data_IF_763148279948
#
_entry.id   IF_763148279948
#
_cell.length_a   1.000
_cell.length_b   1.000
_cell.length_c   1.000
_cell.angle_alpha   90.00
_cell.angle_beta   90.00
_cell.angle_gamma   90.00
#
_symmetry.space_group_name_H-M   'P 1'
#
loop_
_entity.id
_entity.type
_entity.pdbx_description
1 polymer ?
#
# COMPACT_ATOMS: atom_id res chain seq x y z
N UNK A 1 10.36 -25.54 -35.20
CA UNK A 1 10.56 -24.38 -34.49
C UNK A 1 9.72 -25.18 -33.08
N UNK A 2 10.36 -24.56 -32.64
CA UNK A 2 9.72 -24.58 -30.79
C UNK A 2 9.30 -23.61 -30.50
N UNK A 3 7.63 -23.15 -30.45
CA UNK A 3 6.84 -21.90 -30.07
C UNK A 3 7.38 -21.81 -28.89
N UNK A 4 8.77 -20.88 -28.17
CA UNK A 4 8.80 -20.05 -27.49
C UNK A 4 7.25 -20.18 -26.27
N UNK A 5 6.95 -20.68 -25.60
CA UNK A 5 6.00 -20.29 -24.65
C UNK A 5 6.38 -19.68 -23.60
N UNK A 6 5.50 -18.26 -24.17
CA UNK A 6 5.98 -17.48 -22.91
C UNK A 6 5.42 -17.81 -21.62
N UNK A 7 6.64 -17.90 -20.49
CA UNK A 7 5.94 -18.34 -19.08
C UNK A 7 5.22 -17.04 -18.87
N UNK A 8 4.88 -16.10 -18.87
CA UNK A 8 3.85 -14.99 -18.41
C UNK A 8 2.64 -15.18 -18.77
N UNK A 9 2.53 -16.29 -20.29
CA UNK A 9 0.66 -16.47 -20.60
C UNK A 9 -0.48 -16.98 -19.72
N UNK A 10 -0.99 -16.08 -18.71
CA UNK A 10 -2.02 -16.71 -18.18
C UNK A 10 -2.53 -17.80 -18.84
N UNK A 11 -3.07 -18.73 -18.34
CA UNK A 11 -4.00 -19.90 -18.23
C UNK A 11 -5.26 -19.10 -17.96
N UNK A 12 -5.47 -18.34 -18.15
CA UNK A 12 -6.31 -17.63 -17.21
C UNK A 12 -6.38 -17.20 -15.66
N UNK A 13 -7.00 -16.70 -14.55
CA UNK A 13 -7.54 -16.11 -13.59
C UNK A 13 -7.48 -17.57 -12.73
N UNK A 14 -6.15 -18.08 -12.01
CA UNK A 14 -6.35 -19.14 -10.99
C UNK A 14 -6.97 -19.15 -9.84
N UNK A 15 -7.51 -18.13 -9.51
CA UNK A 15 -8.22 -18.15 -8.42
C UNK A 15 -10.20 -18.03 -9.10
N UNK A 16 -11.11 -18.03 -8.43
CA UNK A 16 -12.44 -18.27 -8.44
C UNK A 16 -12.86 -16.47 -7.49
N UNK A 17 -13.39 -15.98 -8.08
CA UNK A 17 -13.97 -15.14 -7.66
C UNK A 17 -15.73 -14.85 -7.66
N UNK A 18 -15.96 -15.09 -6.04
CA UNK A 18 -17.85 -15.41 -5.75
C UNK A 18 -17.84 -13.93 -5.05
N UNK A 19 -19.43 -13.75 -5.61
CA UNK A 19 -19.91 -12.81 -4.69
C UNK A 19 -21.59 -13.25 -4.09
N UNK A 20 -21.13 -13.04 -2.78
CA UNK A 20 -22.13 -13.42 -2.24
C UNK A 20 -23.96 -12.91 -2.25
N UNK A 21 -24.80 -13.42 -1.32
CA UNK A 21 -26.22 -13.00 -1.81
C UNK A 21 -26.13 -11.57 -1.16
N UNK A 22 -25.28 -10.88 -0.05
CA UNK A 22 -25.26 -9.89 0.69
C UNK A 22 -24.59 -8.95 0.23
N UNK A 23 -23.46 -9.36 -1.21
CA UNK A 23 -22.41 -8.66 -1.67
C UNK A 23 -21.32 -8.51 -1.40
N UNK A 24 -20.46 -9.17 -0.35
CA UNK A 24 -19.53 -9.95 0.10
C UNK A 24 -18.61 -10.43 -1.17
N UNK A 25 -17.49 -10.12 -1.34
CA UNK A 25 -16.89 -10.86 -2.42
C UNK A 25 -16.10 -11.66 -1.76
N UNK A 26 -16.05 -13.23 -1.98
CA UNK A 26 -14.44 -14.28 -1.75
C UNK A 26 -13.93 -14.46 -3.16
N UNK A 27 -12.36 -14.55 -2.65
CA UNK A 27 -11.45 -14.90 -3.41
C UNK A 27 -10.86 -15.93 -3.53
N UNK A 28 -11.07 -17.18 -3.96
CA UNK A 28 -10.54 -18.52 -3.15
C UNK A 28 -9.72 -19.03 -4.30
N UNK A 29 -8.22 -19.36 -4.17
CA UNK A 29 -6.98 -20.22 -4.55
C UNK A 29 -7.12 -21.36 -3.69
N UNK A 30 -7.13 -22.48 -4.29
CA UNK A 30 -6.79 -23.60 -3.74
C UNK A 30 -5.12 -23.92 -3.76
N UNK A 31 -4.35 -24.38 -3.08
CA UNK A 31 -2.81 -24.90 -2.91
C UNK A 31 -2.70 -25.86 -1.74
N UNK A 32 -2.63 -26.92 -2.87
CA UNK A 32 -2.71 -28.19 -1.75
C UNK A 32 -1.22 -28.66 -1.66
N UNK A 33 -0.22 -28.14 -2.32
CA UNK A 33 1.38 -28.57 -1.79
C UNK A 33 1.63 -28.03 -0.51
N UNK A 34 0.88 -27.44 -0.20
CA UNK A 34 1.32 -26.47 1.12
C UNK A 34 0.32 -26.94 2.48
N UNK A 35 0.15 -27.61 3.54
CA UNK A 35 -0.99 -27.84 4.29
C UNK A 35 -1.36 -26.23 5.50
N UNK A 36 -0.82 -25.12 4.73
CA UNK A 36 -0.92 -23.80 5.70
C UNK A 36 -2.59 -23.18 4.70
N UNK A 37 -2.94 -22.35 5.01
CA UNK A 37 -4.28 -21.41 5.01
C UNK A 37 -4.19 -20.13 5.57
N UNK A 38 -4.25 -19.03 4.17
CA UNK A 38 -4.81 -17.50 4.81
C UNK A 38 -6.08 -17.58 4.59
N UNK A 39 -6.68 -16.12 5.49
CA UNK A 39 -7.28 -16.00 4.89
C UNK A 39 -7.00 -14.29 5.16
N UNK A 40 -7.82 -13.53 4.28
CA UNK A 40 -7.00 -11.65 4.11
C UNK A 40 -8.42 -11.06 3.91
N UNK A 41 -8.83 -10.46 4.59
CA UNK A 41 -10.21 -9.37 4.61
C UNK A 41 -9.73 -8.27 4.51
N UNK A 42 -10.15 -7.14 3.29
CA UNK A 42 -9.61 -6.40 2.74
C UNK A 42 -10.74 -5.42 2.71
N UNK A 43 -11.03 -4.62 3.57
CA UNK A 43 -12.12 -2.90 3.55
C UNK A 43 -11.49 -2.15 2.51
N UNK A 44 -12.50 -1.64 2.21
CA UNK A 44 -12.05 -0.19 1.55
C UNK A 44 -12.68 1.13 1.84
N UNK A 45 -11.57 0.61 3.11
CA UNK A 45 -12.19 1.95 4.66
C UNK A 45 -11.03 2.08 4.77
N UNK A 46 -10.08 3.03 4.02
CA UNK A 46 -8.60 3.41 4.57
C UNK A 46 -8.62 5.15 5.19
N UNK A 47 -7.77 5.57 5.48
CA UNK A 47 -7.70 7.06 5.35
C UNK A 47 -8.15 8.46 4.28
N UNK A 48 -8.55 7.62 3.28
CA UNK A 48 -9.17 7.94 2.23
C UNK A 48 -10.30 8.52 2.01
N UNK A 49 -11.18 7.12 3.36
CA UNK A 49 -12.57 7.07 3.79
C UNK A 49 -13.08 8.16 4.77
N UNK A 50 -12.11 8.59 5.70
CA UNK A 50 -12.09 9.82 6.65
C UNK A 50 -12.94 10.95 6.58
N UNK A 51 -13.83 11.47 7.19
CA UNK A 51 -14.44 12.41 6.92
C UNK A 51 -13.42 13.46 7.35
N UNK A 52 -13.40 14.83 6.85
CA UNK A 52 -12.32 15.71 7.01
C UNK A 52 -11.88 16.07 8.23
N UNK A 53 -12.30 16.01 9.25
CA UNK A 53 -11.96 16.08 10.95
C UNK A 53 -11.93 14.96 11.23
N UNK A 54 -11.80 13.60 11.01
CA UNK A 54 -11.59 12.44 11.49
C UNK A 54 -10.13 11.86 10.92
N UNK A 55 -9.33 12.53 11.02
CA UNK A 55 -7.96 12.29 10.51
C UNK A 55 -7.30 10.69 11.85
N UNK A 56 -6.79 9.72 10.75
CA UNK A 56 -6.21 8.82 11.96
C UNK A 56 -7.76 8.21 12.04
N UNK A 57 -8.64 8.16 12.21
CA UNK A 57 -9.58 7.31 12.09
C UNK A 57 -10.01 5.83 12.02
N UNK A 58 -9.50 5.68 11.36
CA UNK A 58 -9.00 4.47 10.32
C UNK A 58 -8.02 3.65 10.73
N UNK A 59 -6.58 3.76 11.10
CA UNK A 59 -5.99 3.26 11.47
C UNK A 59 -6.72 3.29 13.17
N UNK A 60 -6.76 4.63 13.92
CA UNK A 60 -7.42 3.72 15.14
C UNK A 60 -8.24 2.86 15.39
N UNK A 61 -8.76 2.49 14.17
CA UNK A 61 -10.42 1.69 14.67
C UNK A 61 -9.52 -0.03 14.12
N UNK A 62 -8.33 0.03 13.49
CA UNK A 62 -7.68 -1.23 12.93
C UNK A 62 -7.21 -1.87 14.69
N UNK A 63 -6.84 -0.49 15.29
CA UNK A 63 -6.36 -1.14 16.76
C UNK A 63 -7.31 -1.25 17.61
N UNK A 64 -9.00 -0.63 17.44
CA UNK A 64 -9.66 -1.07 18.39
C UNK A 64 -10.52 -2.44 17.69
N UNK A 65 -10.09 -2.57 16.93
CA UNK A 65 -10.91 -4.01 16.31
C UNK A 65 -10.63 -5.46 17.31
N UNK A 66 -9.07 -5.14 17.67
CA UNK A 66 -7.92 -6.58 18.25
C UNK A 66 -9.00 -6.09 20.07
N UNK A 67 -9.43 -5.04 19.69
CA UNK A 67 -10.02 -5.18 21.73
C UNK A 67 -11.37 -5.56 21.89
N UNK A 68 -11.81 -6.65 20.48
CA UNK A 68 -12.75 -7.48 21.16
C UNK A 68 -14.40 -7.49 20.52
N UNK A 69 -14.90 -7.75 20.83
CA UNK A 69 -16.92 -7.95 20.83
C UNK A 69 -17.13 -8.37 22.10
N UNK A 70 -18.77 -7.80 22.13
CA UNK A 70 -19.62 -8.26 23.05
C UNK A 70 -19.09 -9.75 23.76
N UNK A 71 -18.81 -10.62 22.95
CA UNK A 71 -18.51 -12.16 23.13
C UNK A 71 -16.56 -12.63 23.40
N UNK A 72 -16.25 -11.88 22.87
CA UNK A 72 -14.61 -11.53 22.74
C UNK A 72 -14.33 -10.75 23.80
N UNK A 73 -13.55 -10.96 24.78
CA UNK A 73 -13.14 -9.73 25.80
C UNK A 73 -11.49 -9.99 25.16
N UNK A 74 -10.96 -8.44 25.26
CA UNK A 74 -9.86 -7.97 24.91
C UNK A 74 -8.31 -8.70 25.12
N UNK A 75 -7.88 -9.18 24.46
CA UNK A 75 -6.79 -9.94 24.47
C UNK A 75 -7.24 -11.28 24.27
N UNK A 76 -8.34 -12.03 24.48
CA UNK A 76 -9.06 -13.42 24.08
C UNK A 76 -8.87 -14.31 22.92
N UNK A 77 -9.08 -12.85 22.22
CA UNK A 77 -8.74 -13.24 20.51
C UNK A 77 -7.76 -13.66 19.94
N UNK A 78 -6.58 -12.95 20.33
CA UNK A 78 -5.07 -13.24 20.29
C UNK A 78 -4.43 -14.89 21.00
N UNK A 79 -5.21 -15.31 22.07
CA UNK A 79 -4.82 -15.90 23.40
C UNK A 79 -5.91 -17.06 22.06
N UNK A 80 -6.72 -16.85 21.77
CA UNK A 80 -7.33 -18.13 20.73
C UNK A 80 -6.64 -18.62 19.07
N UNK A 81 -6.24 -17.48 18.52
CA UNK A 81 -5.71 -17.43 17.14
C UNK A 81 -3.94 -18.41 17.83
N UNK A 82 -3.23 -18.11 18.52
CA UNK A 82 -2.43 -18.62 19.42
C UNK A 82 -2.42 -20.13 19.49
N UNK A 83 -3.37 -20.33 20.48
CA UNK A 83 -3.86 -21.62 20.56
C UNK A 83 -4.17 -22.56 19.57
N UNK A 84 -4.81 -22.13 18.05
CA UNK A 84 -4.57 -22.59 17.10
C UNK A 84 -3.52 -22.79 16.42
N UNK A 85 -2.53 -22.00 17.12
CA UNK A 85 -0.91 -22.14 15.99
C UNK A 85 -1.17 -20.83 14.58
N UNK A 86 -2.10 -20.49 14.87
CA UNK A 86 -2.27 -19.24 13.72
C UNK A 86 -1.29 -17.62 14.21
N UNK A 87 -1.40 -16.86 13.21
CA UNK A 87 -0.73 -15.38 12.97
C UNK A 87 -1.53 -14.65 12.34
N UNK A 88 -1.95 -13.28 13.27
CA UNK A 88 -2.66 -12.54 12.38
C UNK A 88 -2.00 -11.27 12.81
N UNK A 89 -2.23 -9.96 11.81
CA UNK A 89 -1.81 -9.32 11.96
C UNK A 89 -3.27 -8.38 11.49
N UNK A 90 -3.01 -6.93 10.90
CA UNK A 90 -3.49 -5.55 10.68
C UNK A 90 -2.61 -4.73 9.94
N UNK A 91 -3.07 -3.92 8.64
CA UNK A 91 -2.67 -2.70 8.08
C UNK A 91 -3.39 -1.84 7.67
N UNK A 92 -3.22 -0.88 7.89
CA UNK A 92 -4.22 0.68 7.35
C UNK A 92 -3.71 1.72 6.42
N UNK A 93 -3.96 1.18 5.30
CA UNK A 93 -3.58 2.43 4.22
C UNK A 93 -4.43 3.37 3.56
N UNK A 94 -3.90 4.42 2.86
CA UNK A 94 -4.92 5.63 2.50
C UNK A 94 -6.21 4.87 1.95
N UNK A 95 -6.07 3.89 0.96
CA UNK A 95 -7.40 3.17 0.07
C UNK A 95 -8.18 2.12 0.74
N UNK A 96 -7.30 1.28 2.19
CA UNK A 96 -7.73 0.28 2.50
C UNK A 96 -7.52 0.21 4.20
N UNK A 97 -7.89 -0.96 4.57
CA UNK A 97 -7.54 -2.07 6.12
C UNK A 97 -7.65 -2.92 5.58
N UNK A 98 -6.56 -4.47 5.74
CA UNK A 98 -6.55 -5.24 5.70
C UNK A 98 -6.23 -5.80 6.99
N UNK A 99 -6.90 -6.92 7.23
CA UNK A 99 -6.83 -7.88 8.24
C UNK A 99 -6.86 -9.18 7.95
N UNK A 100 -5.62 -10.48 8.44
CA UNK A 100 -4.77 -11.57 7.92
C UNK A 100 -4.76 -12.71 8.97
N UNK A 101 -5.14 -13.47 8.81
CA UNK A 101 -4.89 -14.96 9.35
C UNK A 101 -4.17 -15.76 8.91
N UNK A 102 -3.34 -16.30 9.10
CA UNK A 102 -2.60 -17.34 8.71
C UNK A 102 -2.58 -18.55 9.73
N UNK A 103 -2.77 -19.96 9.51
CA UNK A 103 -2.69 -21.06 10.17
C UNK A 103 -2.68 -22.12 9.70
N UNK A 104 -2.26 -23.24 10.14
CA UNK A 104 -2.69 -24.72 9.46
C UNK A 104 -4.42 -24.81 9.20
N UNK A 105 -4.20 -25.43 7.41
CA UNK A 105 -6.08 -25.68 7.27
C UNK A 105 -6.48 -26.14 7.66
N UNK A 106 -6.25 -27.40 8.52
CA UNK A 106 -7.44 -27.91 9.65
C UNK A 106 -8.04 -27.25 11.05
N UNK A 107 -6.97 -26.04 11.57
CA UNK A 107 -7.77 -25.02 12.66
C UNK A 107 -8.13 -23.82 12.09
N UNK A 108 -8.34 -23.79 10.29
CA UNK A 108 -9.55 -22.35 9.58
C UNK A 108 -10.42 -22.95 10.48
N UNK A 109 -11.21 -23.51 10.31
CA UNK A 109 -12.87 -23.81 10.30
C UNK A 109 -12.73 -23.42 11.99
N UNK A 110 -11.61 -23.33 13.01
CA UNK A 110 -11.84 -22.80 14.51
C UNK A 110 -11.62 -21.36 14.67
N UNK A 111 -10.49 -20.74 14.01
CA UNK A 111 -9.76 -19.75 13.92
C UNK A 111 -10.81 -18.38 13.15
N UNK A 112 -11.44 -18.74 11.76
CA UNK A 112 -11.74 -17.93 11.16
C UNK A 112 -13.28 -17.11 11.71
N UNK A 113 -13.81 -17.78 12.29
CA UNK A 113 -15.35 -17.16 13.17
C UNK A 113 -14.87 -16.42 14.40
N UNK A 114 -13.90 -16.29 15.19
CA UNK A 114 -13.35 -14.95 15.97
C UNK A 114 -12.52 -13.65 15.30
N UNK A 115 -11.89 -14.21 13.54
CA UNK A 115 -11.51 -12.99 13.02
C UNK A 115 -13.27 -12.34 12.61
N UNK A 116 -13.90 -13.05 11.78
CA UNK A 116 -15.10 -12.71 11.51
C UNK A 116 -15.98 -11.93 12.74
N UNK A 117 -16.05 -12.18 13.64
CA UNK A 117 -16.79 -11.83 15.01
C UNK A 117 -16.27 -10.51 15.34
N UNK A 118 -14.70 -10.29 15.38
CA UNK A 118 -13.92 -8.86 16.07
C UNK A 118 -14.32 -7.91 14.55
N UNK A 119 -13.81 -8.64 13.54
CA UNK A 119 -14.57 -7.35 12.37
C UNK A 119 -15.82 -6.72 12.79
N UNK A 120 -16.98 -7.60 12.36
CA UNK A 120 -18.07 -7.53 12.16
C UNK A 120 -18.78 -6.85 13.38
N UNK A 121 -18.73 -7.54 14.49
CA UNK A 121 -19.11 -7.10 15.69
C UNK A 121 -18.22 -6.24 17.21
N UNK A 122 -17.42 -5.75 16.37
CA UNK A 122 -16.67 -4.52 17.39
C UNK A 122 -17.11 -3.84 17.94
N UNK A 123 -16.99 -3.97 19.27
CA UNK A 123 -17.72 -3.24 20.58
C UNK A 123 -17.23 -2.02 20.60
N UNK A 124 -16.24 -1.55 20.46
CA UNK A 124 -15.08 -0.45 20.83
C UNK A 124 -15.39 -0.02 22.10
N UNK A 125 -15.15 -1.14 23.27
CA UNK A 125 -15.07 -0.36 24.92
C UNK A 125 -14.71 0.84 25.19
N UNK A 126 -15.61 1.79 25.68
CA UNK A 126 -15.18 3.36 25.66
C UNK A 126 -13.85 3.75 27.05
N UNK A 127 -13.74 2.50 28.13
CA UNK A 127 -12.71 2.17 28.48
C UNK A 127 -11.08 1.93 27.64
N UNK A 128 -11.33 1.03 26.84
CA UNK A 128 -10.46 0.26 26.12
C UNK A 128 -9.91 1.43 24.77
N UNK A 129 -11.26 2.19 24.34
CA UNK A 129 -10.88 3.26 23.39
C UNK A 129 -9.77 4.58 24.19
N UNK A 130 -10.24 4.52 25.13
CA UNK A 130 -9.33 5.59 26.27
C UNK A 130 -7.95 5.26 26.08
N UNK A 131 -7.86 4.20 27.09
CA UNK A 131 -6.57 3.20 26.58
C UNK A 131 -5.97 3.20 25.42
N UNK A 132 -6.34 2.47 24.55
CA UNK A 132 -5.39 2.21 23.32
C UNK A 132 -5.00 3.68 22.12
N UNK A 133 -6.22 4.72 22.60
CA UNK A 133 -5.83 5.96 22.28
C UNK A 133 -4.33 6.76 22.75
N UNK A 134 -4.07 6.34 23.69
CA UNK A 134 -2.92 6.87 24.41
C UNK A 134 -1.44 6.06 23.82
N UNK A 135 -1.94 5.10 23.20
CA UNK A 135 -0.66 3.72 22.45
C UNK A 135 -0.82 4.53 20.86
N UNK A 136 -1.62 4.77 20.79
CA UNK A 136 -1.29 5.43 19.46
C UNK A 136 -0.86 6.64 19.10
N UNK A 137 -1.19 7.71 20.40
CA UNK A 137 -0.74 8.80 20.53
C UNK A 137 0.83 8.32 20.60
N UNK A 138 1.22 7.46 21.36
CA UNK A 138 2.29 7.59 21.31
C UNK A 138 3.57 6.66 19.94
N UNK A 139 3.07 5.90 19.46
CA UNK A 139 2.69 5.86 18.04
C UNK A 139 3.48 6.72 16.79
N UNK A 140 2.50 7.52 17.35
CA UNK A 140 3.13 9.06 16.42
C UNK A 140 3.45 9.44 16.46
N UNK A 141 4.12 9.96 18.29
CA UNK A 141 5.08 10.81 18.25
C UNK A 141 6.41 9.77 18.02
N UNK A 142 6.77 8.74 18.13
CA UNK A 142 7.81 7.78 18.11
C UNK A 142 7.98 7.77 16.50
N UNK A 143 7.14 7.74 15.28
CA UNK A 143 6.94 7.87 14.15
C UNK A 143 7.85 9.14 13.61
N UNK A 144 7.43 10.59 14.62
CA UNK A 144 8.04 11.73 14.31
C UNK A 144 9.79 11.63 14.61
N UNK A 145 9.92 10.73 15.31
CA UNK A 145 11.35 9.98 16.01
C UNK A 145 12.02 9.88 14.89
N UNK A 146 11.52 9.55 14.00
CA UNK A 146 12.13 8.40 12.47
C UNK A 146 12.02 9.46 11.37
N UNK A 147 13.58 10.21 10.71
CA UNK A 147 13.50 10.71 9.46
C UNK A 147 12.71 9.88 8.38
N UNK A 148 12.83 8.74 7.92
CA UNK A 148 12.21 8.48 6.47
C UNK A 148 10.91 8.46 7.07
N UNK A 149 10.30 8.14 7.58
CA UNK A 149 8.62 8.25 8.14
C UNK A 149 8.55 9.73 7.80
N UNK A 150 9.37 10.93 8.77
CA UNK A 150 8.63 11.85 8.38
C UNK A 150 9.16 12.90 7.15
N UNK A 151 10.50 11.99 6.89
CA UNK A 151 10.55 12.97 5.04
C UNK A 151 9.54 12.78 4.36
N UNK A 152 9.54 11.09 4.36
CA UNK A 152 8.38 10.62 3.23
C UNK A 152 6.58 11.45 3.28
N UNK A 153 6.19 11.62 4.76
CA UNK A 153 5.08 12.12 5.00
C UNK A 153 4.90 14.04 4.65
N UNK A 154 6.19 14.46 4.96
CA UNK A 154 6.37 15.79 4.50
C UNK A 154 6.70 16.04 3.03
N UNK A 155 7.01 14.98 2.11
CA UNK A 155 6.81 15.19 0.58
C UNK A 155 5.33 14.78 0.20
N UNK A 156 4.92 13.89 1.02
CA UNK A 156 2.89 13.61 0.74
C UNK A 156 2.48 15.15 0.71
N UNK A 157 2.90 15.53 2.22
CA UNK A 157 1.86 16.66 2.23
C UNK A 157 2.29 17.88 1.33
N UNK A 158 3.63 17.75 1.10
CA UNK A 158 3.90 18.85 -0.25
C UNK A 158 3.26 18.67 -1.60
N UNK A 159 3.40 17.71 -2.00
CA UNK A 159 2.77 16.86 -3.19
C UNK A 159 1.32 17.23 -3.40
N UNK A 160 0.40 16.58 -1.91
CA UNK A 160 -0.88 16.76 -2.00
C UNK A 160 -1.61 17.54 -0.99
N UNK A 161 -1.68 18.88 -1.78
CA UNK A 161 -2.26 19.95 -0.72
C UNK A 161 -3.96 20.04 -0.53
N UNK A 162 -4.10 18.94 -1.46
CA UNK A 162 -5.67 19.47 -1.31
C UNK A 162 -6.78 17.93 -1.40
N UNK A 163 -5.62 16.28 -2.18
CA UNK A 163 -6.09 15.49 -1.87
C UNK A 163 -5.94 14.64 -0.24
N UNK A 164 -6.60 13.66 -0.16
CA UNK A 164 -6.93 13.14 1.31
C UNK A 164 -5.36 12.34 1.46
N UNK A 165 -4.61 12.02 0.45
CA UNK A 165 -3.17 11.08 0.21
C UNK A 165 -2.01 12.12 0.64
N UNK A 166 -2.02 13.56 0.97
CA UNK A 166 -1.34 14.28 1.64
C UNK A 166 -1.41 14.42 3.50
N UNK A 167 -2.68 13.60 3.81
CA UNK A 167 -2.89 13.51 5.14
C UNK A 167 -2.27 12.40 5.22
N UNK A 168 -1.40 12.52 6.96
CA UNK A 168 -0.53 10.90 7.91
C UNK A 168 -1.67 10.36 7.71
N UNK A 169 -1.86 8.89 7.73
CA UNK A 169 -2.88 7.90 7.89
C UNK A 169 -3.01 7.64 9.53
N UNK A 170 -1.28 7.68 10.08
CA UNK A 170 -1.72 7.93 11.64
C UNK A 170 -2.54 8.69 12.24
N UNK A 171 -3.19 10.33 11.87
CA UNK A 171 -3.56 10.87 12.07
C UNK A 171 -2.62 12.33 12.95
N UNK A 172 -3.52 13.12 13.33
CA UNK A 172 -2.90 14.18 14.12
C UNK A 172 -3.24 14.21 15.65
N UNK A 173 -2.77 14.17 16.56
CA UNK A 173 -2.63 13.93 18.17
C UNK A 173 -3.73 15.28 18.56
N UNK A 174 -3.84 16.11 18.25
CA UNK A 174 -4.86 16.97 18.20
C UNK A 174 -6.12 16.96 18.08
N UNK A 175 -6.70 15.94 16.95
CA UNK A 175 -7.69 15.25 16.59
C UNK A 175 -7.98 14.22 17.25
N UNK A 176 -6.82 13.12 17.07
CA UNK A 176 -7.38 11.61 17.78
C UNK A 176 -7.71 12.35 19.15
N UNK A 177 -7.23 13.37 19.93
CA UNK A 177 -7.83 13.49 21.69
C UNK A 177 -9.12 14.10 21.67
N UNK A 178 -10.15 14.34 20.66
CA UNK A 178 -11.04 14.74 20.54
C UNK A 178 -12.26 13.87 20.13
N UNK A 179 -11.82 12.36 19.49
CA UNK A 179 -12.82 11.75 19.26
C UNK A 179 -13.53 10.79 20.67
N UNK A 180 -14.28 10.25 20.02
CA UNK A 180 -15.35 9.48 21.13
C UNK A 180 -15.53 8.53 20.38
N UNK A 181 -16.14 7.29 21.47
CA UNK A 181 -15.99 5.93 20.81
C UNK A 181 -17.38 5.88 19.81
N UNK A 182 -18.10 7.03 20.11
CA UNK A 182 -19.33 7.32 18.96
C UNK A 182 -19.40 7.35 17.53
N UNK A 183 -17.83 8.45 17.48
CA UNK A 183 -17.49 8.39 15.88
C UNK A 183 -16.96 7.25 15.47
N UNK A 184 -16.43 6.83 16.03
CA UNK A 184 -15.81 5.28 15.68
C UNK A 184 -16.55 4.20 15.02
N UNK A 185 -17.32 3.84 16.40
CA UNK A 185 -18.78 3.00 16.21
C UNK A 185 -19.27 3.28 14.85
N UNK A 186 -19.42 4.53 14.92
CA UNK A 186 -20.17 4.98 13.39
C UNK A 186 -19.77 5.05 11.91
N UNK A 187 -17.99 5.54 12.38
CA UNK A 187 -17.08 5.31 11.15
C UNK A 187 -17.02 3.11 10.99
N UNK A 188 -17.08 2.45 11.76
CA UNK A 188 -17.19 1.40 11.46
C UNK A 188 -18.60 0.35 10.85
N UNK A 189 -19.52 1.00 11.65
CA UNK A 189 -20.62 0.71 10.80
C UNK A 189 -21.03 1.01 9.62
N UNK A 190 -20.40 2.18 9.30
CA UNK A 190 -20.25 2.67 7.56
C UNK A 190 -19.74 1.79 6.75
N UNK A 191 -18.54 1.64 7.26
CA UNK A 191 -17.59 1.24 6.19
C UNK A 191 -17.34 -0.53 6.46
N UNK A 192 -17.69 -1.01 7.41
CA UNK A 192 -17.27 -2.30 7.46
C UNK A 192 -19.08 -3.16 7.07
N UNK A 193 -19.24 -3.13 5.54
CA UNK A 193 -20.46 -3.50 5.22
C UNK A 193 -20.05 -4.32 3.90
N UNK A 194 -20.77 -5.32 3.83
CA UNK A 194 -20.83 -6.69 2.59
C UNK A 194 -20.00 -5.88 1.52
N UNK A 195 -20.72 -4.71 1.03
CA UNK A 195 -20.29 -4.29 -0.25
C UNK A 195 -19.10 -3.90 -0.22
N UNK A 196 -18.71 -3.79 0.82
CA UNK A 196 -17.30 -2.68 0.75
C UNK A 196 -16.29 -3.42 1.48
N UNK A 197 -16.18 -5.04 1.21
CA UNK A 197 -15.42 -6.17 2.03
C UNK A 197 -15.37 -7.12 0.95
N UNK A 198 -13.82 -7.48 1.41
CA UNK A 198 -13.64 -8.88 -0.23
C UNK A 198 -12.82 -9.82 0.92
N UNK A 199 -13.15 -10.73 1.05
CA UNK A 199 -11.95 -12.16 2.19
C UNK A 199 -11.57 -13.11 1.00
N UNK A 200 -10.53 -12.80 0.91
CA UNK A 200 -9.41 -13.61 0.19
C UNK A 200 -8.72 -14.78 1.09
N UNK A 201 -9.35 -15.80 0.31
CA UNK A 201 -8.79 -17.51 1.18
C UNK A 201 -7.81 -18.04 -0.12
N UNK A 202 -6.50 -18.22 0.57
CA UNK A 202 -5.42 -19.31 -0.40
C UNK A 202 -4.86 -20.00 0.48
N UNK A 203 -5.05 -21.02 -0.07
CA UNK A 203 -4.00 -22.26 0.87
C UNK A 203 -4.87 -23.63 0.50
N UNK A 204 -4.43 -24.58 1.43
CA UNK A 204 -4.89 -25.75 1.01
C UNK A 204 -6.08 -26.29 2.01
N UNK A 205 -7.31 -25.28 1.34
CA UNK A 205 -8.61 -25.38 1.48
C UNK A 205 -9.60 -25.87 0.00
N UNK A 206 -10.37 -26.50 0.22
CA UNK A 206 -11.57 -26.56 -0.77
C UNK A 206 -12.49 -25.46 -1.04
N UNK A 207 -12.59 -25.22 -1.83
CA UNK A 207 -13.90 -24.27 -2.25
C UNK A 207 -14.87 -24.29 -1.54
N UNK A 208 -15.76 -25.86 -1.96
CA UNK A 208 -16.97 -25.72 -0.86
C UNK A 208 -17.04 -25.45 0.48
N UNK A 209 -15.57 -25.75 1.33
CA UNK A 209 -15.18 -25.86 2.48
C UNK A 209 -14.87 -24.11 2.66
N UNK A 210 -14.18 -23.53 2.02
CA UNK A 210 -14.01 -22.01 2.03
C UNK A 210 -15.27 -21.47 1.72
N UNK A 211 -16.00 -21.37 0.92
CA UNK A 211 -17.37 -21.01 0.80
C UNK A 211 -18.07 -20.96 1.80
N UNK A 212 -18.59 -21.87 2.47
CA UNK A 212 -19.28 -22.29 3.66
C UNK A 212 -19.00 -21.77 4.55
N UNK A 213 -17.24 -21.75 5.39
CA UNK A 213 -17.26 -21.41 6.26
C UNK A 213 -17.24 -19.52 5.92
N UNK A 214 -16.43 -19.23 5.03
CA UNK A 214 -17.14 -17.48 4.80
C UNK A 214 -18.60 -16.88 5.08
N UNK A 215 -19.46 -17.91 4.46
CA UNK A 215 -20.79 -17.61 4.49
C UNK A 215 -21.17 -17.53 5.49
N UNK A 216 -21.15 -18.85 6.48
CA UNK A 216 -21.57 -19.07 7.99
C UNK A 216 -20.45 -17.68 8.97
N UNK A 217 -19.06 -17.25 8.26
CA UNK A 217 -18.58 -16.52 9.31
C UNK A 217 -19.17 -14.93 9.31
N UNK A 218 -19.44 -14.66 7.80
CA UNK A 218 -19.38 -13.49 7.44
C UNK A 218 -20.95 -13.09 7.00
N UNK A 219 -22.00 -13.05 8.00
CA UNK A 219 -23.66 -13.46 7.91
C UNK A 219 -24.08 -12.16 8.79
N UNK A 220 -23.42 -11.84 9.67
CA UNK A 220 -23.97 -10.70 11.15
C UNK A 220 -23.72 -9.45 10.90
N UNK A 221 -23.92 -8.56 9.33
CA UNK A 221 -23.47 -7.48 9.20
C UNK A 221 -23.83 -6.51 10.48
N UNK A 222 -23.50 -5.56 11.05
CA UNK A 222 -24.27 -4.29 12.02
C UNK A 222 -25.25 -4.16 10.87
N UNK A 223 -25.86 -3.01 11.18
CA UNK A 223 -27.28 -2.05 10.65
C UNK A 223 -25.76 -0.34 10.40
N UNK A 224 -25.96 -0.39 8.80
CA UNK A 224 -25.17 0.51 8.67
C UNK A 224 -25.32 2.06 9.05
N UNK A 225 -24.66 3.05 9.66
CA UNK A 225 -24.71 4.45 10.11
C UNK A 225 -24.13 5.20 8.73
N UNK A 226 -24.35 6.35 9.33
CA UNK A 226 -24.12 7.96 7.77
C UNK A 226 -23.28 8.49 8.67
N UNK A 227 -21.93 8.46 8.29
CA UNK A 227 -20.78 8.92 8.73
C UNK A 227 -20.66 10.56 7.81
N UNK A 228 -20.49 11.03 8.18
CA UNK A 228 -19.90 12.68 7.59
C UNK A 228 -19.71 12.74 6.31
N UNK A 229 -19.98 12.38 5.05
CA UNK A 229 -19.32 12.66 3.41
C UNK A 229 -17.79 13.01 4.17
N UNK A 230 -16.94 12.33 3.12
CA UNK A 230 -15.59 12.70 2.64
C UNK A 230 -15.67 13.11 1.47
N UNK A 231 -14.78 14.48 1.37
CA UNK A 231 -14.76 14.85 0.24
C UNK A 231 -13.33 15.05 -0.53
N UNK A 232 -12.97 14.32 -1.54
CA UNK A 232 -12.01 14.01 -2.28
C UNK A 232 -12.05 14.51 -3.07
N UNK A 233 -10.87 15.81 -3.19
CA UNK A 233 -10.54 16.40 -3.92
C UNK A 233 -9.19 16.04 -4.85
N UNK A 234 -9.66 16.52 -6.26
CA UNK A 234 -8.45 16.26 -7.42
C UNK A 234 -7.36 17.12 -6.73
N UNK A 235 -6.09 16.69 -7.12
CA UNK A 235 -4.81 17.12 -7.14
C UNK A 235 -4.49 17.79 -7.89
N UNK A 236 -4.56 19.30 -7.84
CA UNK A 236 -4.22 20.29 -9.36
C UNK A 236 -2.53 19.58 -9.96
N UNK A 237 -2.02 19.64 -11.63
CA UNK A 237 -0.70 19.50 -11.48
C UNK A 237 0.18 20.11 -10.71
N UNK A 238 1.07 20.24 -10.47
CA UNK A 238 1.97 20.69 -10.04
C UNK A 238 2.78 21.55 -11.06
N UNK A 239 2.81 23.21 -10.58
CA UNK A 239 3.31 24.55 -11.92
C UNK A 239 4.48 24.65 -11.66
N UNK A 240 5.36 24.41 -10.20
CA UNK A 240 6.35 24.77 -10.01
C UNK A 240 7.24 23.48 -9.06
N UNK A 241 8.08 23.84 -8.43
CA UNK A 241 9.26 23.20 -7.73
C UNK A 241 8.28 23.65 -6.46
N UNK A 242 7.57 22.53 -5.28
CA UNK A 242 7.61 22.79 -4.15
C UNK A 242 8.25 22.13 -3.13
N UNK A 243 8.75 23.31 -2.18
CA UNK A 243 10.46 22.66 -1.96
C UNK A 243 10.08 22.84 0.10
N UNK A 244 10.38 21.51 0.56
CA UNK A 244 9.93 21.79 2.37
C UNK A 244 11.78 21.36 2.64
N UNK A 245 12.25 22.27 3.82
CA UNK A 245 13.67 22.04 4.12
C UNK A 245 13.22 22.09 5.96
N UNK A 246 14.06 20.83 6.48
CA UNK A 246 13.67 20.50 7.71
C UNK A 246 15.32 20.31 8.36
N UNK A 247 15.64 20.66 9.53
CA UNK A 247 16.48 20.33 10.34
C UNK A 247 16.54 19.70 11.71
N UNK A 248 17.36 18.54 11.56
CA UNK A 248 16.83 17.54 12.63
C UNK A 248 18.40 16.95 13.30
N UNK A 249 17.58 16.90 14.74
CA UNK A 249 19.47 16.69 15.45
C UNK A 249 19.82 15.30 15.75
N UNK A 250 18.90 14.57 15.49
CA UNK A 250 19.38 13.23 15.10
C UNK A 250 19.81 12.89 13.94
N UNK A 251 19.66 13.67 12.98
CA UNK A 251 20.23 12.86 11.62
C UNK A 251 21.93 13.20 11.33
N UNK A 252 22.40 12.00 11.23
CA UNK A 252 23.72 11.73 11.25
C UNK A 252 24.08 12.04 9.46
N UNK A 253 23.12 12.00 8.51
CA UNK A 253 23.33 12.37 7.18
C UNK A 253 22.48 13.15 6.24
N UNK A 254 22.38 13.93 5.24
CA UNK A 254 21.68 14.65 4.51
C UNK A 254 20.68 13.92 3.73
N UNK A 255 19.27 14.22 3.88
CA UNK A 255 18.46 13.71 3.15
C UNK A 255 17.87 14.42 1.84
N UNK A 256 17.83 13.56 1.16
CA UNK A 256 16.65 14.36 -0.22
C UNK A 256 15.55 13.61 -0.53
N UNK A 257 14.66 13.68 -0.80
CA UNK A 257 13.40 13.22 -1.50
C UNK A 257 12.79 14.37 -2.13
N UNK A 258 12.31 13.22 -3.48
CA UNK A 258 12.07 14.05 -4.41
C UNK A 258 10.98 13.24 -4.70
N UNK A 259 9.35 13.75 -5.05
CA UNK A 259 8.18 12.81 -5.51
C UNK A 259 7.75 13.55 -6.78
N UNK A 260 6.77 13.11 -7.27
CA UNK A 260 6.22 13.04 -8.59
C UNK A 260 4.69 12.61 -8.25
N UNK A 261 3.82 13.42 -8.94
CA UNK A 261 2.01 12.56 -8.90
C UNK A 261 1.94 12.06 -10.54
N UNK A 262 2.18 10.44 -9.86
CA UNK A 262 1.48 10.06 -11.29
C UNK A 262 0.13 9.81 -11.40
N UNK A 263 -0.57 8.60 -12.36
CA UNK A 263 -1.80 8.20 -12.52
C UNK A 263 -2.19 7.14 -11.58
N UNK A 264 -3.30 6.88 -11.25
CA UNK A 264 -4.03 5.85 -10.60
C UNK A 264 -4.04 4.62 -11.30
N UNK A 265 -4.70 3.63 -10.92
CA UNK A 265 -5.26 2.52 -10.93
C UNK A 265 -5.63 2.68 -12.50
N UNK A 266 -6.87 3.44 -12.61
CA UNK A 266 -7.72 3.22 -13.88
C UNK A 266 -6.74 3.97 -14.99
N UNK A 267 -5.36 4.09 -15.27
CA UNK A 267 -4.66 3.97 -15.97
C UNK A 267 -3.52 3.28 -16.05
N UNK A 268 -3.16 2.16 -15.87
CA UNK A 268 -2.61 1.25 -15.14
C UNK A 268 -1.37 0.85 -16.29
N UNK A 269 -1.78 0.87 -17.39
CA UNK A 269 -0.83 1.21 -18.60
C UNK A 269 0.28 1.90 -18.27
N UNK A 270 0.35 3.52 -17.71
CA UNK A 270 1.41 4.77 -17.39
C UNK A 270 1.86 4.19 -16.47
N UNK A 271 0.83 3.93 -15.68
CA UNK A 271 1.39 3.70 -14.01
C UNK A 271 2.70 2.21 -14.00
N UNK A 272 2.38 1.17 -14.89
CA UNK A 272 3.37 0.28 -15.04
C UNK A 272 4.65 0.72 -16.00
N UNK A 273 4.84 1.42 -16.50
CA UNK A 273 5.40 2.48 -17.32
C UNK A 273 6.50 3.27 -16.21
N UNK A 274 5.88 4.10 -15.25
CA UNK A 274 6.41 4.96 -14.17
C UNK A 274 7.18 3.39 -13.61
N UNK A 275 6.78 2.61 -13.02
CA UNK A 275 7.43 1.31 -12.43
C UNK A 275 8.74 0.71 -13.11
N UNK A 276 8.68 0.71 -14.08
CA UNK A 276 9.73 -0.06 -15.44
C UNK A 276 10.53 1.23 -14.88
N UNK A 277 10.15 2.87 -15.09
CA UNK A 277 11.07 3.96 -14.86
C UNK A 277 11.73 3.86 -13.38
N UNK A 278 11.00 3.64 -12.58
CA UNK A 278 11.70 3.86 -11.23
C UNK A 278 13.05 2.46 -11.43
N UNK A 279 12.88 1.55 -11.66
CA UNK A 279 14.02 0.06 -12.23
C UNK A 279 15.17 0.94 -12.87
N UNK A 280 14.52 1.94 -14.05
CA UNK A 280 15.74 2.26 -14.59
C UNK A 280 17.21 2.95 -13.63
N UNK A 281 16.17 3.77 -13.22
CA UNK A 281 16.72 5.22 -12.60
C UNK A 281 17.72 4.74 -10.95
N UNK A 282 17.08 3.95 -10.09
CA UNK A 282 16.90 3.24 -9.18
C UNK A 282 17.39 2.14 -8.90
N UNK A 283 17.02 0.96 -9.48
CA UNK A 283 17.58 -0.43 -8.71
C UNK A 283 18.46 -1.07 -9.09
N UNK A 284 19.30 -1.33 -8.33
CA UNK A 284 20.82 -2.07 -8.39
C UNK A 284 22.08 -1.02 -9.09
N UNK A 285 23.13 -1.35 -8.89
CA UNK A 285 24.18 -0.71 -8.65
C UNK A 285 24.33 -0.18 -10.64
N UNK A 286 23.73 -1.15 -11.47
CA UNK A 286 23.94 -0.62 -12.95
C UNK A 286 22.57 0.64 -13.20
N UNK A 287 21.94 0.91 -12.65
CA UNK A 287 20.77 1.98 -12.76
C UNK A 287 21.48 3.24 -13.51
N UNK A 288 20.89 3.91 -13.78
CA UNK A 288 21.17 5.42 -13.79
C UNK A 288 22.23 6.28 -12.76
N UNK A 289 20.78 6.28 -11.94
CA UNK A 289 21.27 7.17 -10.60
C UNK A 289 22.43 6.73 -9.92
N UNK A 290 22.21 5.02 -9.43
CA UNK A 290 23.20 4.32 -8.87
C UNK A 290 24.59 4.75 -9.16
N UNK A 291 24.59 3.93 -10.51
CA UNK A 291 25.70 4.16 -11.17
C UNK A 291 26.59 5.62 -10.97
N UNK A 292 25.99 6.81 -11.78
CA UNK A 292 26.66 7.43 -11.71
C UNK A 292 26.99 8.31 -10.00
N UNK A 293 25.70 8.42 -9.78
CA UNK A 293 25.95 8.86 -8.58
C UNK A 293 26.97 8.56 -7.12
N UNK A 294 26.58 7.16 -7.08
CA UNK A 294 27.20 6.20 -6.08
C UNK A 294 28.38 6.01 -6.35
N UNK A 295 28.50 4.93 -7.36
CA UNK A 295 29.69 3.93 -8.10
C UNK A 295 30.49 5.19 -8.73
N UNK A 296 30.13 5.91 -9.48
CA UNK A 296 31.33 7.04 -10.40
C UNK A 296 31.72 7.94 -9.86
N UNK A 297 30.87 8.70 -9.23
CA UNK A 297 30.85 10.32 -8.83
C UNK A 297 31.34 10.33 -7.02
N UNK A 298 30.82 8.99 -6.83
CA UNK A 298 30.77 9.18 -4.87
C UNK A 298 30.10 10.16 -4.22
N UNK A 299 28.78 10.90 -5.04
CA UNK A 299 28.01 12.21 -4.22
C UNK A 299 26.89 11.86 -3.33
N UNK A 300 27.11 10.50 -3.21
CA UNK A 300 25.99 10.14 -2.12
C UNK A 300 26.48 8.53 -1.47
N UNK A 301 25.68 8.32 -0.49
CA UNK A 301 26.36 6.73 0.08
C UNK A 301 25.16 6.02 -0.42
N UNK A 302 23.56 6.74 -0.48
CA UNK A 302 22.66 5.40 -1.32
C UNK A 302 21.87 6.48 -2.12
N UNK A 303 21.38 5.68 -3.04
CA UNK A 303 20.01 6.57 -4.06
C UNK A 303 19.36 5.29 -4.71
N UNK A 304 17.89 5.85 -4.44
CA UNK A 304 17.02 4.59 -4.94
C UNK A 304 16.11 5.54 -5.38
N UNK A 305 14.95 4.82 -6.44
CA UNK A 305 13.63 5.35 -6.94
C UNK A 305 12.62 4.48 -6.70
N UNK A 306 11.73 4.42 -6.24
CA UNK A 306 10.41 3.51 -6.23
C UNK A 306 8.93 4.65 -6.89
N UNK A 307 8.09 3.17 -6.99
CA UNK A 307 6.76 3.90 -7.33
C UNK A 307 5.78 3.39 -6.60
N UNK A 308 4.98 3.73 -6.36
CA UNK A 308 3.82 3.36 -5.48
C UNK A 308 1.82 3.62 -6.24
N UNK A 309 1.94 2.67 -6.79
CA UNK A 309 0.59 2.95 -6.94
C UNK A 309 -0.45 2.71 -6.17
N UNK A 310 -1.73 4.15 -6.42
CA UNK A 310 -2.43 3.96 -5.30
C UNK A 310 -3.98 3.63 -5.92
N UNK A 311 -5.21 4.53 -5.87
CA UNK A 311 -6.33 4.48 -6.59
C UNK A 311 -7.00 5.78 -7.41
N UNK A 312 -6.34 6.36 -6.84
CA UNK A 312 -6.97 8.01 -7.39
C UNK A 312 -5.68 8.42 -8.21
N UNK A 313 -4.62 7.85 -7.73
CA UNK A 313 -3.17 8.93 -8.21
C UNK A 313 -1.91 7.60 -7.95
N UNK A 314 -0.49 7.73 -8.15
CA UNK A 314 0.51 7.18 -7.86
C UNK A 314 1.53 7.68 -7.11
N UNK A 315 2.89 7.86 -6.61
CA UNK A 315 3.61 8.58 -6.27
C UNK A 315 4.40 8.22 -6.67
N UNK A 316 5.54 8.44 -7.46
CA UNK A 316 6.78 8.32 -8.11
C UNK A 316 7.92 9.24 -7.48
N UNK A 317 8.78 8.73 -6.28
CA UNK A 317 9.62 9.04 -5.87
C UNK A 317 11.61 8.75 -5.88
N UNK A 318 12.23 9.96 -6.15
CA UNK A 318 13.89 9.51 -5.88
C UNK A 318 14.19 9.76 -4.26
N UNK A 319 14.86 8.84 -3.46
CA UNK A 319 15.38 8.99 -2.55
C UNK A 319 17.00 8.96 -2.62
N UNK A 320 17.60 9.93 -1.74
CA UNK A 320 18.88 10.48 -1.75
C UNK A 320 19.70 10.36 -0.21
N UNK A 321 20.47 9.26 0.29
CA UNK A 321 21.41 9.77 1.69
C UNK A 321 22.71 10.49 1.27
N UNK A 322 23.29 11.24 1.45
CA UNK A 322 24.27 11.85 1.10
C UNK A 322 24.78 13.02 2.31
N UNK A 323 25.79 13.56 1.88
CA UNK A 323 26.72 14.82 2.56
C UNK A 323 25.65 16.27 2.12
N UNK A 324 24.99 17.20 2.95
CA UNK A 324 24.41 18.30 2.89
C UNK A 324 25.10 19.13 1.96
N UNK A 325 26.10 19.23 2.08
CA UNK A 325 27.34 20.06 0.94
C UNK A 325 26.92 19.77 -0.80
N UNK A 326 26.23 18.21 -0.90
CA UNK A 326 26.21 17.98 -1.89
C UNK A 326 24.84 18.14 -2.47
N UNK A 327 24.29 18.06 -1.93
CA UNK A 327 22.44 18.44 -1.93
C UNK A 327 22.38 19.49 -3.91
N UNK A 328 23.02 20.43 -3.65
CA UNK A 328 22.33 21.51 -5.22
C UNK A 328 23.02 20.24 -6.22
N UNK A 329 24.00 19.53 -5.99
CA UNK A 329 24.52 18.98 -7.44
C UNK A 329 24.07 17.97 -7.37
N UNK A 330 23.62 16.47 -6.36
CA UNK A 330 22.93 15.80 -6.11
C UNK A 330 21.18 15.96 -7.06
N UNK A 331 20.67 16.85 -6.64
CA UNK A 331 19.68 17.24 -7.41
C UNK A 331 19.76 17.67 -8.65
N UNK A 332 20.73 18.50 -8.96
CA UNK A 332 20.37 18.86 -10.61
C UNK A 332 21.01 17.66 -11.40
N UNK A 333 21.60 16.52 -10.63
CA UNK A 333 22.23 15.54 -11.31
C UNK A 333 21.09 14.38 -11.91
N UNK A 334 20.36 14.73 -10.50
CA UNK A 334 18.92 13.97 -10.73
C UNK A 334 17.84 14.48 -12.10
N UNK A 335 18.18 15.64 -12.10
CA UNK A 335 16.55 16.54 -13.27
C UNK A 335 17.72 16.74 -14.59
N UNK A 336 19.00 16.81 -14.40
CA UNK A 336 19.60 16.06 -16.12
C UNK A 336 19.40 14.48 -16.29
N UNK A 337 19.42 13.67 -15.77
CA UNK A 337 18.85 12.64 -16.02
C UNK A 337 17.42 12.62 -16.29
N UNK A 338 16.22 12.95 -15.73
CA UNK A 338 15.34 13.27 -16.25
C UNK A 338 14.86 13.94 -17.42
N UNK A 339 15.48 14.99 -17.57
CA UNK A 339 16.13 15.63 -18.57
C UNK A 339 16.19 15.28 -20.11
N UNK A 340 17.04 13.88 -19.74
CA UNK A 340 17.91 13.02 -20.55
C UNK A 340 16.57 12.06 -20.69
N UNK A 341 16.23 11.56 -20.21
CA UNK A 341 15.01 10.49 -20.33
C UNK A 341 13.92 11.52 -21.45
N UNK A 342 13.17 11.99 -21.32
CA UNK A 342 12.35 12.80 -21.90
C UNK A 342 12.90 13.24 -23.56
N UNK A 343 14.40 13.38 -23.61
CA UNK A 343 15.22 13.89 -24.90
C UNK A 343 15.43 12.73 -25.42
N UNK A 344 16.00 11.52 -25.04
CA UNK A 344 16.26 10.22 -25.74
C UNK A 344 15.37 9.33 -25.08
N UNK A 345 14.80 8.08 -25.96
CA UNK A 345 14.63 6.91 -25.56
C UNK A 345 15.52 6.40 -24.71
N UNK A 346 15.43 5.12 -23.58
CA UNK A 346 16.14 4.35 -22.94
C UNK A 346 16.47 3.50 -24.00
N UNK A 347 17.78 2.82 -24.00
CA UNK A 347 18.24 1.65 -24.68
C UNK A 347 17.81 0.43 -24.62
N UNK A 348 17.43 -0.36 -25.29
CA UNK A 348 17.24 -1.41 -25.66
C UNK A 348 17.58 -2.49 -23.64
N UNK A 349 18.81 -2.24 -24.11
CA UNK A 349 19.30 -3.18 -23.03
C UNK A 349 19.09 -2.83 -21.43
N UNK A 350 18.83 -1.45 -21.09
CA UNK A 350 17.76 -0.77 -19.77
C UNK A 350 16.21 -1.46 -19.39
N UNK A 351 16.04 -1.72 -21.35
CA UNK A 351 14.18 -1.61 -21.24
C UNK A 351 14.22 -3.51 -20.90
N UNK A 352 14.96 -4.28 -21.12
CA UNK A 352 15.12 -5.76 -21.28
C UNK A 352 15.22 -5.74 -19.97
N UNK A 353 16.11 -5.44 -19.28
CA UNK A 353 16.75 -5.49 -18.38
C UNK A 353 15.39 -5.27 -16.96
N UNK A 354 14.71 -3.89 -16.74
CA UNK A 354 13.88 -3.05 -16.29
C UNK A 354 12.93 -4.47 -16.24
N UNK A 355 12.42 -4.98 -17.12
CA UNK A 355 11.39 -5.99 -17.80
C UNK A 355 11.55 -7.35 -17.04
N UNK A 356 12.77 -8.30 -17.03
CA UNK A 356 13.17 -8.62 -16.42
C UNK A 356 13.13 -9.09 -14.87
N UNK A 357 13.57 -7.65 -14.51
CA UNK A 357 13.74 -7.53 -12.81
C UNK A 357 12.61 -7.29 -12.51
N UNK A 358 11.42 -6.50 -13.23
CA UNK A 358 10.06 -6.37 -12.74
C UNK A 358 9.01 -7.96 -12.72
N UNK A 359 9.78 -8.58 -13.69
CA UNK A 359 8.67 -9.97 -14.10
C UNK A 359 8.96 -10.69 -12.93
N UNK A 360 10.42 -10.79 -13.04
CA UNK A 360 11.25 -11.59 -11.63
C UNK A 360 10.30 -11.29 -10.32
N UNK A 361 10.50 -10.17 -9.60
CA UNK A 361 9.78 -9.77 -8.37
C UNK A 361 8.38 -9.75 -8.44
N UNK A 362 7.49 -9.68 -9.45
CA UNK A 362 6.33 -10.43 -9.86
C UNK A 362 6.11 -11.60 -9.25
N UNK A 363 7.04 -12.80 -10.19
CA UNK A 363 7.25 -14.18 -9.40
C UNK A 363 7.55 -14.28 -8.17
N UNK A 364 8.48 -13.42 -7.50
CA UNK A 364 8.86 -13.96 -6.17
C UNK A 364 7.07 -13.25 -5.21
N UNK A 365 6.69 -12.41 -5.65
CA UNK A 365 5.14 -12.10 -4.93
C UNK A 365 4.31 -13.07 -5.41
N UNK A 366 4.19 -14.41 -5.59
CA UNK A 366 3.48 -14.98 -5.79
C UNK A 366 4.03 -16.65 -4.99
N UNK A 367 4.66 -16.53 -4.21
CA UNK A 367 5.56 -17.80 -4.02
C UNK A 367 4.71 -18.66 -2.97
N UNK A 368 4.21 -17.58 -2.43
CA UNK A 368 3.22 -18.13 -1.07
C UNK A 368 2.01 -17.91 -0.93
N UNK A 369 1.02 -18.76 0.31
CA UNK A 369 -0.19 -18.38 0.06
C UNK A 369 -0.52 -16.91 0.56
N UNK A 370 0.35 -16.56 1.31
CA UNK A 370 0.12 -15.10 1.96
C UNK A 370 0.70 -13.78 0.87
N UNK A 371 1.35 -14.31 0.02
CA UNK A 371 1.83 -13.12 -0.87
C UNK A 371 0.66 -13.12 -2.15
N UNK A 372 0.41 -14.46 -2.54
CA UNK A 372 -0.90 -14.39 -3.30
C UNK A 372 -1.94 -13.71 -2.92
N UNK A 373 -2.27 -13.77 -1.23
CA UNK A 373 -3.78 -12.99 -0.86
C UNK A 373 -3.73 -12.38 -0.81
N UNK A 374 -2.87 -11.02 -0.72
CA UNK A 374 -2.41 -9.90 -0.60
C UNK A 374 -2.02 -9.36 -1.83
N UNK A 375 -1.47 -10.31 -3.26
CA UNK A 375 -1.53 -9.45 -4.24
C UNK A 375 -2.95 -9.34 -4.87
N UNK A 376 -4.15 -10.97 -4.37
CA UNK A 376 -5.90 -10.61 -4.63
C UNK A 376 -6.54 -9.39 -4.38
N UNK A 377 -5.89 -9.80 -2.89
CA UNK A 377 -6.82 -8.20 -1.92
C UNK A 377 -6.49 -6.78 -2.56
N UNK A 378 -5.47 -7.11 -2.82
CA UNK A 378 -4.74 -5.43 -3.04
C UNK A 378 -5.00 -5.14 -4.25
N UNK A 379 -5.27 -5.48 -5.39
CA UNK A 379 -5.56 -5.08 -6.72
C UNK A 379 -7.06 -4.99 -6.67
N UNK A 380 -7.95 -6.30 -6.26
CA UNK A 380 -9.44 -6.34 -5.92
C UNK A 380 -9.72 -4.87 -5.16
N UNK A 381 -9.36 -4.57 -4.53
CA UNK A 381 -9.58 -3.33 -3.70
C UNK A 381 -9.57 -2.15 -4.47
N UNK A 382 -8.27 -1.99 -5.28
CA UNK A 382 -7.98 -0.81 -5.97
C UNK A 382 -8.88 -0.64 -7.37
N UNK A 383 -9.07 -2.33 -7.89
CA UNK A 383 -9.77 -2.13 -9.26
C UNK A 383 -10.28 -3.86 -9.69
N UNK A 384 -9.37 -4.60 -9.32
CA UNK A 384 -9.91 -5.86 -10.06
C UNK A 384 -8.70 -6.86 -9.87
N UNK A 385 -9.51 -7.94 -9.19
CA UNK A 385 -8.27 -8.63 -9.15
C UNK A 385 -7.49 -9.37 -10.15
N UNK A 386 -8.47 -9.27 -11.35
CA UNK A 386 -7.23 -10.00 -12.42
C UNK A 386 -6.65 -9.77 -12.84
N UNK A 387 -6.46 -8.22 -12.30
CA UNK A 387 -5.42 -7.09 -13.02
C UNK A 387 -3.51 -7.43 -12.47
N UNK A 388 -3.81 -8.39 -11.31
CA UNK A 388 -2.93 -9.38 -10.50
C UNK A 388 -1.65 -9.59 -11.83
N UNK A 389 -2.54 -10.35 -13.10
CA UNK A 389 -2.37 -11.05 -13.77
C UNK A 389 -1.63 -10.69 -15.26
N UNK A 390 -2.41 -9.60 -15.13
CA UNK A 390 -2.00 -8.46 -16.65
C UNK A 390 -1.03 -7.71 -16.46
N UNK A 391 -0.27 -7.55 -15.15
CA UNK A 391 1.03 -6.55 -14.88
C UNK A 391 1.73 -7.59 -15.64
N UNK A 392 2.35 -8.81 -15.71
CA UNK A 392 3.75 -8.97 -16.32
C UNK A 392 3.93 -8.92 -18.10
N UNK A 393 2.58 -8.97 -18.35
CA UNK A 393 2.11 -8.86 -19.60
C UNK A 393 1.77 -7.90 -20.51
N UNK A 394 1.45 -6.53 -19.44
CA UNK A 394 1.73 -5.40 -19.63
C UNK A 394 3.70 -4.92 -20.01
N UNK A 395 3.82 -5.26 -18.81
CA UNK A 395 5.50 -5.02 -19.24
C UNK A 395 6.32 -5.47 -20.01
N UNK A 396 5.56 -6.88 -20.90
CA UNK A 396 6.12 -6.79 -21.88
C UNK A 396 6.02 -6.63 -23.48
N UNK A 397 5.02 -5.59 -23.00
CA UNK A 397 4.21 -4.60 -24.08
C UNK A 397 5.14 -3.50 -24.49
N UNK A 398 6.02 -2.84 -23.41
CA UNK A 398 6.40 -1.69 -23.72
C UNK A 398 7.79 -1.46 -24.48
N UNK A 399 7.51 -0.21 -25.15
CA UNK A 399 8.79 0.28 -26.09
C UNK A 399 9.46 1.07 -25.64
N UNK A 400 10.50 1.15 -26.00
CA UNK A 400 11.53 2.77 -25.24
C UNK A 400 10.90 3.91 -25.51
N UNK A 401 10.26 4.32 -26.59
CA UNK A 401 9.04 5.26 -27.52
C UNK A 401 8.02 5.27 -25.57
N UNK A 402 6.98 4.09 -25.65
CA UNK A 402 6.51 4.55 -24.55
C UNK A 402 6.88 5.14 -23.50
N UNK A 403 8.30 4.61 -23.16
CA UNK A 403 8.81 4.84 -21.59
C UNK A 403 9.18 6.64 -21.77
N UNK A 404 9.38 6.85 -22.86
CA UNK A 404 9.88 8.56 -22.89
C UNK A 404 8.95 9.12 -22.90
N UNK A 405 7.44 8.49 -23.55
CA UNK A 405 6.06 9.55 -23.50
C UNK A 405 6.26 9.58 -22.01
N UNK A 406 5.75 8.60 -20.91
CA UNK A 406 5.55 8.70 -19.99
C UNK A 406 6.44 9.53 -18.84
N UNK A 407 7.50 9.59 -19.60
CA UNK A 407 8.72 10.07 -18.52
C UNK A 407 8.27 12.05 -18.77
N UNK A 408 7.89 12.07 -20.31
CA UNK A 408 7.96 13.42 -20.44
C UNK A 408 6.45 14.03 -19.83
N UNK A 409 5.81 13.09 -19.95
CA UNK A 409 4.05 13.22 -19.01
C UNK A 409 4.00 13.43 -17.74
N UNK A 410 4.89 12.55 -17.20
CA UNK A 410 4.83 12.95 -15.21
C UNK A 410 5.77 13.28 -14.91
N UNK A 411 7.24 12.60 -14.61
CA UNK A 411 9.08 13.09 -14.69
C UNK A 411 9.63 14.40 -15.28
N UNK A 412 8.61 15.91 -14.77
CA UNK A 412 9.28 16.61 -15.12
C UNK A 412 10.57 17.02 -14.27
N UNK A 413 11.74 17.74 -14.57
CA UNK A 413 12.71 18.16 -13.80
C UNK A 413 12.31 19.73 -13.23
N UNK A 414 11.41 20.03 -13.76
CA UNK A 414 10.96 21.53 -12.99
C UNK A 414 9.65 21.45 -12.41
N UNK A 415 9.06 20.35 -12.17
CA UNK A 415 7.52 20.49 -11.46
C UNK A 415 7.83 19.11 -10.66
N UNK A 416 8.01 19.37 -9.42
CA UNK A 416 8.25 18.46 -8.63
C UNK A 416 8.25 18.71 -7.15
N UNK A 417 7.72 18.15 -6.18
CA UNK A 417 7.94 18.05 -4.54
C UNK A 417 9.43 17.98 -4.12
N UNK A 418 9.98 18.35 -3.34
CA UNK A 418 11.27 18.02 -2.84
C UNK A 418 11.39 18.30 -1.54
N UNK A 419 11.47 17.21 -0.52
CA UNK A 419 11.96 16.98 0.98
C UNK A 419 13.39 17.12 1.71
N UNK A 420 13.65 18.32 2.01
CA UNK A 420 15.56 18.13 2.26
C UNK A 420 15.61 18.03 3.69
N UNK A 421 16.30 17.04 4.55
CA UNK A 421 16.62 16.91 5.93
C UNK A 421 17.89 16.94 6.43
N UNK A 422 18.76 17.84 6.79
CA UNK A 422 19.38 18.49 7.13
C UNK A 422 20.29 17.81 8.83
N UNK A 423 21.22 17.80 8.80
CA UNK A 423 21.66 17.55 10.40
C UNK A 423 21.84 18.84 11.26
N UNK A 424 21.51 19.13 12.27
CA UNK A 424 21.14 21.16 12.95
C UNK A 424 22.84 21.46 13.04
#
# INVERSE_FOLDING_TARGET
MVQKINPYTPLGFPAKIIRLNHGLTLIHQQIDVTPVAVVDVWVKAGAIAEPNHWGGMAHFLEHMIFKGSKDILPGVFDQIIEHHGGVTNAFTSHDYAHFFLTTAATQLPQALPYLGEILLKAEIPDEEFIREREVVLEEIRSSFDDPDWLGFQTLCETLYQHHPYGKPILGHEAQLRQYSPHQMRCFHRTHYQPDNMTVVVVGNVPEDEALSLVEKTFDGFSVPSECPPTQINQEPPLVEIRRNQMYLPNLAQGRLLMGWIGPGVTRLEDSVGLDLLSVILGCGRTSRLVRELREEKQLVWDIESSFSLQRDSSIFTIGAWLDPRQLDRVEKVIGDRLAQLQQKPVTETELSKAKRLLCHDYIFSTETPSQLAGLYGYYHTLASAELSLTYPIIIEQYTAKDLQRIACQYLSPERYAITIMQPC
#
